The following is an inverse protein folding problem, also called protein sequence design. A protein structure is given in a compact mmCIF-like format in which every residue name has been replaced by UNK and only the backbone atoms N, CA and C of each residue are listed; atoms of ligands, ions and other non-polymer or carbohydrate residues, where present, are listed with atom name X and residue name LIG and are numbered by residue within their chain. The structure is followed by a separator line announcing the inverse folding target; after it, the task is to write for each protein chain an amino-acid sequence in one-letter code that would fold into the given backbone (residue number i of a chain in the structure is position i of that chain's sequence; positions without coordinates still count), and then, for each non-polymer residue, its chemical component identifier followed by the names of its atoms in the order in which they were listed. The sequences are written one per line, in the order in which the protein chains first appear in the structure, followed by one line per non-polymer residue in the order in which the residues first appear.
data_IF_530102293924
#
_entry.id   IF_530102293924
#
_cell.length_a   1.000
_cell.length_b   1.000
_cell.length_c   1.000
_cell.angle_alpha   90.00
_cell.angle_beta   90.00
_cell.angle_gamma   90.00
#
_symmetry.space_group_name_H-M   'P 1'
#
loop_
_entity.id
_entity.type
_entity.pdbx_description
1 polymer ?
#
# COMPACT_ATOMS: atom_id res chain seq x y z
N UNK A 1 2.09 18.75 18.30
CA UNK A 1 1.84 18.59 19.25
C UNK A 1 -0.15 18.33 19.74
N UNK A 2 -0.82 18.20 18.61
CA UNK A 2 -1.68 17.56 18.90
C UNK A 2 -1.80 16.33 19.78
N UNK A 3 -1.00 15.32 19.09
CA UNK A 3 -1.09 14.02 19.60
C UNK A 3 -1.19 13.71 21.59
N UNK A 4 -1.13 15.00 21.76
CA UNK A 4 -0.15 14.68 23.45
C UNK A 4 -1.53 14.92 24.52
N UNK A 5 -2.39 15.94 24.17
CA UNK A 5 -4.06 15.76 24.61
C UNK A 5 -5.33 15.31 24.08
N UNK A 6 -5.09 14.22 22.95
CA UNK A 6 -5.67 13.66 22.36
C UNK A 6 -5.14 12.14 22.87
N UNK A 7 -5.34 11.54 23.96
CA UNK A 7 -5.52 10.25 24.78
C UNK A 7 -5.65 8.77 23.43
N UNK A 8 -6.19 9.50 23.03
CA UNK A 8 -6.99 8.49 21.84
C UNK A 8 -5.86 7.72 21.04
N UNK A 9 -5.24 6.85 21.25
CA UNK A 9 -4.47 6.08 20.96
C UNK A 9 -5.24 5.53 19.73
N UNK A 10 -5.09 5.07 18.47
CA UNK A 10 -5.25 4.77 17.23
C UNK A 10 -5.58 3.54 17.75
N UNK A 11 -5.38 2.83 18.37
CA UNK A 11 -5.46 1.87 18.61
C UNK A 11 -5.72 1.36 20.08
N UNK A 12 -7.01 1.82 20.27
CA UNK A 12 -7.52 1.90 21.54
C UNK A 12 -8.08 0.13 22.36
N UNK A 13 -7.33 -0.66 21.80
CA UNK A 13 -7.02 -2.36 22.19
C UNK A 13 -5.90 -2.23 22.91
N UNK A 14 -5.98 -2.69 24.13
CA UNK A 14 -4.90 -2.77 25.40
C UNK A 14 -4.06 -4.27 25.11
N UNK A 15 -4.05 -5.02 23.66
CA UNK A 15 -3.16 -6.21 23.69
C UNK A 15 -2.51 -6.58 22.48
N UNK A 16 -2.15 -5.22 21.74
CA UNK A 16 -1.68 -5.92 20.26
C UNK A 16 -0.50 -4.93 19.83
N UNK A 17 -0.22 -4.08 20.83
CA UNK A 17 1.32 -3.34 19.97
C UNK A 17 1.03 -2.79 18.78
N UNK A 18 2.24 -2.29 18.17
CA UNK A 18 2.47 -1.39 16.56
C UNK A 18 2.49 -2.86 15.61
N UNK A 19 2.73 -3.66 16.33
CA UNK A 19 3.02 -5.36 15.23
C UNK A 19 2.10 -5.68 14.44
N UNK A 20 1.18 -5.48 14.68
CA UNK A 20 -0.10 -6.37 13.56
C UNK A 20 -0.18 -4.59 12.40
N UNK A 21 0.12 -3.76 13.10
CA UNK A 21 0.00 -2.97 11.48
C UNK A 21 1.50 -2.84 10.59
N UNK A 22 2.48 -3.12 11.58
CA UNK A 22 3.98 -3.35 10.68
C UNK A 22 3.73 -4.73 9.40
N UNK A 23 3.38 -5.22 9.82
CA UNK A 23 3.13 -6.91 9.51
C UNK A 23 1.88 -6.37 8.18
N UNK A 24 1.15 -5.92 8.76
CA UNK A 24 0.09 -5.60 7.17
C UNK A 24 0.39 -4.59 6.40
N UNK A 25 1.09 -3.43 7.08
CA UNK A 25 2.03 -2.69 5.68
C UNK A 25 2.89 -3.67 4.52
N UNK A 26 3.68 -4.15 5.45
CA UNK A 26 4.92 -5.42 4.51
C UNK A 26 3.93 -6.11 3.83
N UNK A 27 2.97 -6.67 4.42
CA UNK A 27 2.06 -7.62 3.57
C UNK A 27 1.32 -6.96 2.08
N UNK A 28 1.07 -5.45 2.47
CA UNK A 28 0.52 -4.93 1.23
C UNK A 28 1.49 -4.73 0.45
N UNK A 29 2.54 -4.07 0.74
CA UNK A 29 3.55 -3.64 0.00
C UNK A 29 4.23 -4.88 -0.91
N UNK A 30 4.39 -6.17 -0.44
CA UNK A 30 4.71 -7.63 -1.30
C UNK A 30 3.34 -7.82 -2.26
N UNK A 31 2.33 -7.36 -2.22
CA UNK A 31 0.70 -7.36 -2.82
C UNK A 31 0.75 -6.77 -4.09
N UNK A 32 0.95 -5.16 -3.62
CA UNK A 32 1.02 -4.71 -4.70
C UNK A 32 2.34 -4.71 -5.47
N UNK A 33 3.55 -4.57 -5.10
CA UNK A 33 4.24 -5.06 -6.08
C UNK A 33 4.15 -6.12 -6.96
N UNK A 34 3.82 -7.61 -6.30
CA UNK A 34 3.36 -8.25 -6.97
C UNK A 34 2.62 -8.62 -8.25
N UNK A 35 1.34 -7.66 -7.95
CA UNK A 35 0.38 -7.31 -8.62
C UNK A 35 0.39 -6.34 -9.73
N UNK A 36 1.13 -5.73 -9.41
CA UNK A 36 1.22 -4.22 -10.28
C UNK A 36 2.29 -4.61 -11.52
N UNK A 37 3.59 -5.59 -10.82
CA UNK A 37 4.71 -6.31 -12.16
C UNK A 37 3.32 -6.87 -13.52
N UNK A 38 2.75 -8.02 -13.33
CA UNK A 38 2.13 -8.49 -14.40
C UNK A 38 1.41 -7.51 -15.36
N UNK A 39 0.78 -6.60 -14.46
CA UNK A 39 -0.67 -5.66 -14.93
C UNK A 39 0.15 -4.57 -15.80
N UNK A 40 1.59 -4.37 -15.97
CA UNK A 40 2.50 -3.47 -16.13
C UNK A 40 3.56 -4.40 -17.60
N UNK A 41 3.09 -5.18 -17.55
CA UNK A 41 3.99 -6.62 -18.46
C UNK A 41 3.40 -6.61 -20.05
N UNK A 42 1.66 -6.52 -20.21
CA UNK A 42 1.10 -6.64 -21.61
C UNK A 42 1.34 -4.75 -22.24
N UNK A 43 2.07 -5.57 -23.71
CA UNK A 43 2.59 -4.36 -24.46
C UNK A 43 1.39 -2.89 -24.74
N UNK A 44 -0.12 -3.00 -24.15
CA UNK A 44 -1.69 -2.50 -24.01
C UNK A 44 -1.50 -2.43 -22.50
N UNK A 45 -1.03 -1.75 -21.20
CA UNK A 45 -1.70 -2.18 -19.95
C UNK A 45 -3.28 -1.61 -20.08
N UNK A 46 -3.99 -1.83 -19.39
CA UNK A 46 -5.49 -1.45 -19.22
C UNK A 46 -5.41 -0.86 -18.24
N UNK A 47 -5.53 0.40 -17.99
CA UNK A 47 -6.09 1.11 -17.04
C UNK A 47 -6.91 0.76 -15.94
N UNK A 48 -7.81 0.48 -16.19
CA UNK A 48 -9.09 -0.32 -15.29
C UNK A 48 -7.90 -1.72 -13.82
N UNK A 49 -7.02 -2.23 -14.98
CA UNK A 49 -5.94 -2.93 -13.68
C UNK A 49 -5.13 -2.36 -12.61
N UNK A 50 -5.20 -0.94 -12.49
CA UNK A 50 -5.06 0.15 -11.61
C UNK A 50 -5.76 -0.25 -10.11
N UNK A 51 -7.29 -0.23 -10.41
CA UNK A 51 -7.77 -0.63 -9.79
C UNK A 51 -8.42 -1.99 -8.90
N UNK A 52 -7.79 -2.83 -9.92
CA UNK A 52 -7.56 -4.54 -9.09
C UNK A 52 -6.21 -4.06 -8.25
N UNK A 53 -5.26 -3.43 -8.62
CA UNK A 53 -4.15 -3.18 -7.80
C UNK A 53 -4.79 -2.87 -6.64
N UNK A 54 -5.01 -1.87 -6.59
CA UNK A 54 -5.59 -1.02 -5.57
C UNK A 54 -5.92 -2.07 -4.08
N UNK A 55 -7.06 -2.34 -5.03
CA UNK A 55 -7.94 -3.66 -4.57
C UNK A 55 -7.39 -4.87 -3.71
N UNK A 56 -6.61 -5.15 -4.35
CA UNK A 56 -5.83 -6.10 -3.90
C UNK A 56 -5.06 -5.48 -2.67
N UNK A 57 -4.58 -4.62 -3.02
CA UNK A 57 -3.16 -4.16 -1.94
C UNK A 57 -4.43 -3.67 -0.76
N UNK A 58 -5.67 -3.16 -0.90
CA UNK A 58 -6.49 -2.87 0.75
C UNK A 58 -6.49 -3.93 1.07
N UNK A 59 -7.00 -4.94 0.17
CA UNK A 59 -7.29 -6.51 1.04
C UNK A 59 -6.04 -6.96 1.67
N UNK A 60 -5.32 -6.75 1.14
CA UNK A 60 -3.85 -7.60 1.94
C UNK A 60 -3.79 -6.60 2.97
N UNK A 61 -3.91 -5.42 2.87
CA UNK A 61 -3.91 -5.08 4.25
C UNK A 61 -4.19 -5.00 5.09
N UNK A 62 -5.54 -5.51 4.83
CA UNK A 62 -6.39 -5.88 6.17
C UNK A 62 -6.35 -7.28 6.41
N UNK A 63 -6.46 -7.92 5.79
CA UNK A 63 -6.06 -9.90 5.83
C UNK A 63 -4.68 -9.35 6.76
N UNK A 64 -3.36 -8.90 6.43
CA UNK A 64 -2.24 -9.17 7.21
C UNK A 64 -2.50 -8.55 8.54
N UNK A 65 -3.23 -7.38 8.54
CA UNK A 65 -3.36 -7.08 9.50
C UNK A 65 -4.23 -7.99 10.66
N UNK A 66 -5.47 -8.14 10.35
CA UNK A 66 -6.20 -9.45 11.16
C UNK A 66 -5.44 -10.22 11.22
N UNK A 67 -4.76 -10.94 10.52
CA UNK A 67 -3.80 -12.21 10.88
C UNK A 67 -2.84 -12.24 11.95
N UNK A 68 -2.09 -10.89 11.62
CA UNK A 68 -1.06 -10.66 12.76
C UNK A 68 -2.04 -10.51 14.08
N UNK A 69 -2.89 -9.86 13.86
CA UNK A 69 -3.77 -9.63 15.39
C UNK A 69 -3.60 -11.17 16.09
N UNK A 70 -4.40 -12.04 15.18
CA UNK A 70 -4.82 -13.45 15.34
C UNK A 70 -3.42 -14.39 16.04
N UNK A 71 -2.22 -14.48 15.08
CA UNK A 71 -1.16 -14.78 15.49
C UNK A 71 -0.70 -14.38 16.99
N UNK A 72 -0.74 -12.84 17.01
CA UNK A 72 -0.54 -12.41 18.65
C UNK A 72 -1.45 -12.84 19.41
N UNK A 73 -2.56 -13.51 19.49
CA UNK A 73 -2.92 -14.16 20.68
C UNK A 73 -4.38 -13.27 20.98
N UNK A 74 -4.61 -12.46 20.27
CA UNK A 74 -5.90 -11.53 20.81
C UNK A 74 -7.25 -11.97 20.43
N UNK A 75 -7.23 -13.23 20.12
CA UNK A 75 -8.69 -13.87 19.72
C UNK A 75 -9.57 -13.27 18.46
N UNK A 76 -10.47 -13.95 18.20
CA UNK A 76 -11.08 -13.37 17.04
C UNK A 76 -12.02 -12.14 17.06
N UNK A 77 -12.65 -11.81 18.01
CA UNK A 77 -13.20 -10.44 18.15
C UNK A 77 -12.60 -9.22 18.33
N UNK A 78 -10.97 -9.27 19.33
CA UNK A 78 -10.26 -8.41 18.85
C UNK A 78 -9.61 -8.11 17.55
N UNK A 79 -9.44 -9.00 17.59
CA UNK A 79 -8.56 -9.22 15.92
C UNK A 79 -9.85 -8.21 14.49
N UNK A 80 -10.65 -8.52 14.89
CA UNK A 80 -12.32 -7.94 13.93
C UNK A 80 -12.16 -6.75 14.37
N UNK A 81 -12.08 -6.16 15.51
CA UNK A 81 -12.40 -5.43 16.22
C UNK A 81 -11.30 -4.00 15.51
N UNK A 82 -9.94 -4.50 15.89
CA UNK A 82 -8.85 -3.80 15.00
C UNK A 82 -8.66 -3.56 13.37
N UNK A 83 -9.50 -4.55 12.83
CA UNK A 83 -9.42 -4.70 11.52
C UNK A 83 -10.58 -3.19 10.98
N UNK A 84 -11.76 -3.35 11.63
CA UNK A 84 -12.48 -2.62 11.82
C UNK A 84 -11.96 -1.19 12.15
N UNK A 85 -11.50 -1.09 13.33
CA UNK A 85 -11.04 0.18 13.64
C UNK A 85 -10.21 1.03 12.19
N UNK A 86 -9.00 -0.05 11.74
CA UNK A 86 -8.34 0.75 10.21
C UNK A 86 -9.31 1.08 9.54
N UNK A 87 -10.43 0.02 9.28
CA UNK A 87 -10.83 0.77 8.00
C UNK A 87 -11.98 2.33 8.50
N UNK A 88 -12.62 2.36 9.68
CA UNK A 88 -13.09 3.44 9.89
C UNK A 88 -12.23 4.92 10.38
N UNK A 89 -11.12 4.00 10.69
CA UNK A 89 -9.89 5.29 10.56
C UNK A 89 -9.42 5.78 9.62
N UNK A 90 -9.84 4.95 8.32
CA UNK A 90 -9.01 5.48 7.01
C UNK A 90 -7.86 5.20 6.79
N UNK A 91 -6.47 5.03 7.56
CA UNK A 91 -5.61 4.01 6.99
C UNK A 91 -5.48 3.23 6.12
N UNK A 92 -6.67 2.07 5.92
CA UNK A 92 -6.66 1.14 5.00
C UNK A 92 -7.10 2.07 3.65
N UNK A 93 -8.06 3.33 3.34
CA UNK A 93 -8.43 3.63 2.38
C UNK A 93 -7.40 4.89 2.10
N UNK A 94 -6.32 5.16 2.89
CA UNK A 94 -5.45 6.37 2.55
C UNK A 94 -4.44 5.17 1.85
N UNK A 95 -4.33 3.58 1.84
CA UNK A 95 -3.30 2.87 1.19
C UNK A 95 -3.86 2.40 0.14
N UNK A 96 -5.57 2.09 -0.23
CA UNK A 96 -5.74 2.06 -1.14
C UNK A 96 -5.99 3.29 -2.44
N UNK A 97 -5.96 4.32 -1.77
CA UNK A 97 -6.00 5.65 -3.27
C UNK A 97 -4.24 5.74 -3.23
N UNK A 98 -3.50 5.83 -2.34
CA UNK A 98 -2.43 5.46 -2.68
C UNK A 98 -1.77 4.90 -3.62
N UNK A 99 -1.82 3.30 -3.73
CA UNK A 99 -2.15 1.93 -4.60
C UNK A 99 -2.50 2.50 -5.97
N UNK A 100 -3.74 2.80 -5.73
CA UNK A 100 -4.36 3.61 -7.23
C UNK A 100 -3.86 4.32 -8.18
N UNK A 101 -3.13 5.45 -6.78
CA UNK A 101 -2.51 6.62 -7.85
C UNK A 101 -1.33 6.14 -8.75
N UNK A 102 -0.23 5.87 -7.32
CA UNK A 102 0.62 4.72 -7.77
C UNK A 102 0.54 3.70 -9.21
N UNK A 103 -0.67 2.90 -8.72
CA UNK A 103 -0.55 2.05 -10.28
C UNK A 103 -1.39 2.80 -11.72
N UNK A 104 -1.74 3.72 -11.47
CA UNK A 104 -2.30 4.67 -12.59
C UNK A 104 -1.07 5.56 -13.10
N UNK A 105 -0.27 5.61 -12.40
CA UNK A 105 0.97 6.57 -13.04
C UNK A 105 2.27 5.43 -13.78
N UNK A 106 2.18 4.72 -13.17
CA UNK A 106 3.29 3.37 -13.37
C UNK A 106 2.38 2.65 -15.09
N UNK A 107 1.04 2.46 -14.62
CA UNK A 107 0.75 2.36 -16.19
C UNK A 107 1.12 3.26 -17.44
N UNK A 108 0.44 4.56 -17.39
CA UNK A 108 0.62 5.68 -18.27
C UNK A 108 1.99 6.30 -18.39
N UNK A 109 2.96 5.80 -17.24
CA UNK A 109 4.45 5.64 -17.80
C UNK A 109 4.63 4.99 -18.72
N UNK A 110 4.07 3.88 -18.76
CA UNK A 110 4.54 2.63 -19.89
C UNK A 110 3.69 2.72 -21.09
N UNK A 111 2.30 3.35 -21.08
CA UNK A 111 1.77 3.80 -22.24
C UNK A 111 2.07 5.04 -23.03
N UNK A 112 3.08 5.65 -22.43
CA UNK A 112 3.86 7.02 -22.83
C UNK A 112 4.92 6.56 -23.33
N UNK A 113 5.54 5.32 -22.89
CA UNK A 113 7.11 4.80 -23.37
C UNK A 113 8.26 6.13 -23.11
N UNK A 114 7.67 7.23 -22.02
CA UNK A 114 8.55 7.74 -21.44
C UNK A 114 9.90 7.20 -21.16
N UNK A 115 10.55 7.70 -21.89
CA UNK A 115 11.83 7.40 -21.60
C UNK A 115 12.37 8.12 -20.78
N UNK A 116 13.74 7.63 -20.08
CA UNK A 116 14.24 8.56 -19.30
C UNK A 116 15.05 9.87 -19.99
N UNK A 117 14.50 10.97 -18.96
CA UNK A 117 14.80 12.18 -19.62
C UNK A 117 16.26 11.84 -19.75
N UNK A 118 16.95 11.98 -20.95
CA UNK A 118 17.82 12.65 -21.42
C UNK A 118 18.29 14.38 -21.29
N UNK A 119 19.59 14.70 -20.61
CA UNK A 119 19.25 15.85 -20.60
C UNK A 119 20.86 16.35 -21.48
N UNK A 120 20.49 17.28 -22.18
CA UNK A 120 21.41 17.43 -23.22
C UNK A 120 23.22 18.04 -22.31
N UNK A 121 23.51 18.08 -21.28
CA UNK A 121 24.62 17.54 -20.86
C UNK A 121 25.39 16.46 -20.44
N UNK A 122 24.16 15.64 -20.49
CA UNK A 122 24.70 13.83 -19.93
C UNK A 122 25.51 13.56 -21.53
N UNK A 123 25.43 14.16 -22.82
CA UNK A 123 26.27 13.44 -23.68
C UNK A 123 27.45 14.06 -23.73
N UNK A 124 28.28 15.01 -22.71
CA UNK A 124 29.60 15.73 -23.00
C UNK A 124 30.42 14.78 -22.05
N UNK A 125 29.85 13.78 -21.03
CA UNK A 125 31.08 12.80 -20.90
C UNK A 125 31.70 11.68 -21.65
N UNK A 126 31.30 11.83 -23.04
CA UNK A 126 32.10 10.39 -23.60
C UNK A 126 33.17 11.21 -24.82
N UNK A 127 33.88 12.18 -24.98
CA UNK A 127 34.29 12.71 -25.89
C UNK A 127 35.96 12.95 -25.45
N UNK A 128 36.62 12.25 -24.31
CA UNK A 128 37.98 12.45 -24.33
C UNK A 128 38.23 10.76 -24.37
#
# INVERSE_FOLDING_TARGET
MLSYFTDSDILDVPALGQYPAVVGMIIAIVVFVTTLIPAVRPQRPAYPASVLVALATALAHLAGVWLAALIGGAGVTAATAAAMQLMLGGSTVVIGLAALVAAWIGIALRRTRAQKPQWPWEDRAGDE
#
